data_IF_692017254450
#
_entry.id   IF_692017254450
#
_cell.length_a   1.000
_cell.length_b   1.000
_cell.length_c   1.000
_cell.angle_alpha   90.00
_cell.angle_beta   90.00
_cell.angle_gamma   90.00
#
_symmetry.space_group_name_H-M   'P 1'
#
loop_
_entity.id
_entity.type
_entity.pdbx_description
1 polymer ?
#
# COMPACT_ATOMS: atom_id res chain seq x y z
N UNK A 1 1.51 -27.93 -20.79
CA UNK A 1 1.78 -26.96 -19.70
C UNK A 1 1.02 -26.92 -18.68
N UNK A 2 1.15 -26.78 -17.59
CA UNK A 2 -0.27 -26.77 -16.41
C UNK A 2 0.32 -25.51 -15.71
N UNK A 3 -0.59 -24.26 -16.59
CA UNK A 3 -0.82 -23.31 -16.25
C UNK A 3 -1.10 -23.27 -14.77
N UNK A 4 -0.38 -22.15 -14.06
CA UNK A 4 -0.88 -22.31 -12.19
C UNK A 4 -2.55 -22.24 -12.13
N UNK A 5 -3.33 -22.57 -11.67
CA UNK A 5 -4.19 -22.57 -11.68
C UNK A 5 -5.58 -21.61 -11.21
N UNK A 6 -4.43 -21.01 -10.61
CA UNK A 6 -4.99 -19.20 -9.86
C UNK A 6 -3.90 -18.52 -9.90
N UNK A 7 -4.12 -17.94 -11.20
CA UNK A 7 -3.09 -16.15 -11.80
C UNK A 7 -3.03 -15.83 -10.16
N UNK A 8 -1.38 -15.71 -10.04
CA UNK A 8 -1.13 -14.77 -9.28
C UNK A 8 -1.59 -15.09 -7.78
N UNK A 9 -1.54 -16.16 -7.39
CA UNK A 9 -1.96 -16.70 -6.34
C UNK A 9 -1.36 -18.11 -5.66
N UNK A 10 -0.02 -18.70 -5.07
CA UNK A 10 0.38 -20.18 -5.52
C UNK A 10 0.91 -20.43 -3.66
N UNK A 11 1.04 -21.47 -3.66
CA UNK A 11 1.89 -22.07 -2.54
C UNK A 11 3.30 -21.16 -2.36
N UNK A 12 3.59 -20.67 -0.84
CA UNK A 12 4.82 -19.83 -0.87
C UNK A 12 5.86 -20.89 0.20
N UNK A 13 4.95 -22.09 1.47
CA UNK A 13 5.35 -22.87 2.10
C UNK A 13 4.44 -23.73 2.88
N UNK A 14 4.53 -25.01 3.68
CA UNK A 14 3.37 -25.45 3.50
C UNK A 14 2.61 -25.11 4.89
N UNK A 15 2.92 -23.29 5.05
CA UNK A 15 2.28 -22.95 5.74
C UNK A 15 1.55 -21.47 5.72
N UNK A 16 2.02 -21.59 4.24
CA UNK A 16 1.43 -20.11 3.84
C UNK A 16 1.00 -20.09 2.24
N UNK A 17 -0.12 -19.28 2.06
CA UNK A 17 -0.39 -19.03 0.74
C UNK A 17 0.22 -17.19 0.58
N UNK A 18 0.74 -17.25 -0.99
CA UNK A 18 1.08 -15.98 -1.05
C UNK A 18 0.30 -15.21 -2.25
N UNK A 19 -0.22 -13.91 -2.42
CA UNK A 19 -0.84 -13.55 -3.35
C UNK A 19 0.03 -12.31 -3.97
N UNK A 20 -0.16 -12.34 -5.29
CA UNK A 20 0.89 -10.91 -5.82
C UNK A 20 -0.41 -10.13 -6.99
N UNK A 21 -0.03 -9.06 -7.23
CA UNK A 21 -1.01 -8.33 -7.72
C UNK A 21 -0.19 -6.82 -7.90
N UNK A 22 -0.92 -5.61 -8.91
CA UNK A 22 -0.21 -4.51 -8.86
C UNK A 22 -1.41 -3.10 -8.46
N UNK A 23 -0.58 -2.42 -7.65
CA UNK A 23 -1.24 -1.23 -7.42
C UNK A 23 -0.06 0.26 -7.56
N UNK A 24 -1.12 0.90 -7.86
CA UNK A 24 -0.17 2.06 -8.47
C UNK A 24 0.86 2.09 -9.16
N UNK A 25 0.96 1.36 -10.30
CA UNK A 25 2.04 0.74 -11.12
C UNK A 25 3.50 -0.27 -9.98
N UNK A 26 3.05 -0.77 -8.95
CA UNK A 26 4.08 -1.12 -8.18
C UNK A 26 3.57 -2.42 -7.75
N UNK A 27 4.37 -3.64 -7.72
CA UNK A 27 3.96 -5.08 -7.77
C UNK A 27 3.68 -4.70 -5.88
N UNK A 28 2.90 -5.58 -5.64
CA UNK A 28 2.21 -6.36 -3.91
C UNK A 28 2.91 -7.41 -4.17
N UNK A 29 3.24 -7.83 -3.12
CA UNK A 29 3.33 -9.39 -2.91
C UNK A 29 2.93 -9.84 -1.34
N UNK A 30 1.72 -10.10 -0.79
CA UNK A 30 1.04 -10.00 0.53
C UNK A 30 1.31 -11.99 0.71
N UNK A 31 1.48 -12.29 1.67
CA UNK A 31 1.90 -13.71 2.52
C UNK A 31 0.58 -13.69 3.52
N UNK A 32 -0.49 -14.68 3.41
CA UNK A 32 -1.17 -15.35 4.16
C UNK A 32 -0.24 -16.37 5.47
N UNK A 33 -0.58 -16.27 6.35
CA UNK A 33 -0.64 -17.76 7.36
C UNK A 33 -1.48 -18.94 7.08
N UNK A 34 -1.94 -19.25 5.94
CA UNK A 34 -2.73 -20.40 5.55
C UNK A 34 -2.26 -21.27 4.93
N UNK A 35 -2.67 -22.27 5.38
CA UNK A 35 -2.32 -23.74 4.37
C UNK A 35 -2.74 -23.79 3.45
N UNK A 36 -1.82 -23.96 2.11
CA UNK A 36 -1.96 -24.39 1.02
C UNK A 36 -3.11 -25.53 1.02
N UNK A 37 -3.99 -25.22 0.75
CA UNK A 37 -5.38 -26.46 0.58
C UNK A 37 -5.88 -25.99 -1.12
N UNK A 38 -6.54 -26.60 -1.33
CA UNK A 38 -7.55 -26.03 -2.63
C UNK A 38 -8.53 -25.45 -2.19
N UNK A 39 -9.20 -25.63 -1.46
CA UNK A 39 -10.51 -24.67 -0.76
C UNK A 39 -9.07 -23.55 -0.18
N UNK A 40 -8.28 -23.04 0.28
CA UNK A 40 -7.44 -22.35 0.58
C UNK A 40 -7.07 -21.13 -0.57
N UNK A 41 -6.59 -21.97 -1.48
CA UNK A 41 -6.04 -21.09 -2.42
C UNK A 41 -7.31 -20.75 -3.55
N UNK A 42 -8.48 -21.35 -3.66
CA UNK A 42 -9.60 -20.62 -4.18
C UNK A 42 -9.89 -19.65 -3.58
N UNK A 43 -10.26 -19.39 -2.33
CA UNK A 43 -10.54 -18.65 -1.02
C UNK A 43 -9.61 -17.32 -1.39
N UNK A 44 -7.95 -17.24 -1.40
CA UNK A 44 -7.37 -16.68 -2.13
C UNK A 44 -6.94 -15.68 -3.39
N UNK A 45 -7.69 -16.75 -4.08
CA UNK A 45 -8.03 -16.31 -6.03
C UNK A 45 -9.43 -15.25 -5.87
N UNK A 46 -10.35 -15.52 -5.00
CA UNK A 46 -11.43 -15.23 -4.72
C UNK A 46 -10.81 -13.69 -4.16
N UNK A 47 -10.01 -13.19 -3.18
CA UNK A 47 -9.80 -12.60 -2.37
C UNK A 47 -9.01 -11.61 -3.19
N UNK A 48 -7.91 -11.93 -3.62
CA UNK A 48 -7.23 -11.34 -5.53
C UNK A 48 -8.13 -10.36 -6.32
N UNK A 49 -9.27 -11.47 -6.67
CA UNK A 49 -10.21 -10.29 -7.95
C UNK A 49 -10.99 -9.73 -6.74
N UNK A 50 -11.53 -9.57 -5.60
CA UNK A 50 -12.19 -8.67 -4.79
C UNK A 50 -11.00 -7.43 -4.73
N UNK A 51 -9.77 -7.83 -4.38
CA UNK A 51 -8.85 -6.86 -4.42
C UNK A 51 -8.69 -5.95 -6.02
N UNK A 52 -8.31 -6.70 -7.27
CA UNK A 52 -8.08 -6.15 -8.41
C UNK A 52 -9.60 -5.30 -8.99
N UNK A 53 -11.07 -5.43 -8.13
CA UNK A 53 -11.85 -5.24 -8.57
C UNK A 53 -11.86 -3.60 -7.86
N UNK A 54 -11.36 -4.15 -6.49
CA UNK A 54 -11.05 -2.53 -5.82
C UNK A 54 -10.22 -1.52 -6.53
N UNK A 55 -9.54 -2.15 -6.56
CA UNK A 55 -8.22 -1.38 -7.13
C UNK A 55 -8.93 -0.17 -8.22
N UNK A 56 -9.53 -0.81 -9.53
CA UNK A 56 -9.82 -1.17 -11.05
C UNK A 56 -10.83 0.27 -10.35
N UNK A 57 -11.87 0.08 -9.23
CA UNK A 57 -12.79 1.36 -8.78
C UNK A 57 -12.41 2.21 -8.16
N UNK A 58 -10.95 2.04 -7.92
CA UNK A 58 -10.47 3.57 -6.90
C UNK A 58 -10.51 3.40 -5.26
N UNK A 59 -11.22 1.94 -4.96
CA UNK A 59 -11.72 1.70 -3.79
C UNK A 59 -10.93 1.00 -2.71
N UNK A 60 -9.63 0.71 -2.89
CA UNK A 60 -9.00 -0.31 -2.30
C UNK A 60 -8.31 0.44 -0.85
N UNK A 61 -8.84 0.23 0.36
CA UNK A 61 -8.12 0.42 1.32
C UNK A 61 -7.27 -0.54 1.84
N UNK A 62 -5.85 -0.22 1.36
CA UNK A 62 -4.65 -0.98 2.08
C UNK A 62 -4.66 -1.46 3.85
N UNK A 63 -4.72 -0.76 3.95
CA UNK A 63 -5.30 -0.60 5.80
C UNK A 63 -6.19 -2.12 6.30
N UNK A 64 -7.14 -1.38 5.27
CA UNK A 64 -8.35 -2.34 5.99
C UNK A 64 -7.75 -3.53 5.68
N UNK A 65 -7.67 -3.83 4.54
CA UNK A 65 -7.49 -5.01 3.53
C UNK A 65 -6.26 -5.95 3.93
N UNK A 66 -5.39 -5.19 4.61
CA UNK A 66 -3.69 -5.99 4.46
C UNK A 66 -3.42 -5.27 6.22
N UNK A 67 -4.16 -5.42 7.30
CA UNK A 67 -3.85 -4.53 8.27
C UNK A 67 -2.14 -5.11 9.12
N UNK A 68 -1.90 -6.18 8.89
CA UNK A 68 -0.72 -6.79 8.92
C UNK A 68 0.29 -6.47 7.92
N UNK A 69 0.14 -6.24 7.10
CA UNK A 69 1.33 -5.55 5.97
C UNK A 69 1.89 -4.41 6.19
N UNK A 70 3.54 -4.32 6.02
CA UNK A 70 4.52 -3.05 5.77
C UNK A 70 4.01 -2.47 4.83
N UNK A 71 2.85 -3.18 4.03
CA UNK A 71 3.00 -2.05 3.02
C UNK A 71 1.56 -0.91 3.19
N UNK A 72 0.75 -1.27 4.17
CA UNK A 72 -0.11 -0.29 4.69
C UNK A 72 0.31 0.75 4.95
N UNK A 73 1.78 0.90 5.60
CA UNK A 73 2.06 2.37 5.85
C UNK A 73 2.42 3.17 4.56
N UNK A 74 2.87 2.28 3.27
CA UNK A 74 3.29 3.01 2.08
C UNK A 74 2.35 3.56 1.17
N UNK A 75 0.98 2.56 1.39
CA UNK A 75 -0.05 2.74 0.11
C UNK A 75 -0.91 3.76 1.45
N UNK A 76 -1.03 3.90 2.81
CA UNK A 76 -2.01 5.21 3.19
C UNK A 76 -1.57 6.50 2.88
N UNK A 77 -2.98 7.05 2.65
CA UNK A 77 -3.25 8.32 2.03
C UNK A 77 -1.98 9.65 2.56
N UNK A 78 -1.15 10.29 1.91
CA UNK A 78 -0.64 10.92 2.58
C UNK A 78 -0.59 12.01 3.71
N UNK A 79 -0.40 11.73 4.57
CA UNK A 79 -1.06 12.66 5.77
C UNK A 79 0.25 13.89 5.63
N UNK A 80 -0.34 15.41 4.79
CA UNK A 80 0.97 16.30 5.00
C UNK A 80 -0.05 16.38 6.11
N UNK A 81 0.68 17.02 7.57
CA UNK A 81 0.27 17.65 8.68
C UNK A 81 0.60 19.23 7.86
N UNK A 82 -0.58 20.16 8.38
CA UNK A 82 -0.80 21.35 8.31
C UNK A 82 0.65 22.01 8.38
N UNK A 83 1.66 21.55 9.43
CA UNK A 83 2.74 22.01 9.61
C UNK A 83 3.79 21.41 8.38
N UNK A 84 3.90 20.56 8.00
CA UNK A 84 4.72 19.96 6.48
C UNK A 84 4.06 21.15 5.66
N UNK A 85 2.56 21.41 5.88
CA UNK A 85 2.45 22.24 4.33
C UNK A 85 2.85 23.47 4.47
N UNK A 86 2.58 24.06 5.19
CA UNK A 86 2.91 25.31 6.45
C UNK A 86 4.48 25.92 6.06
N UNK A 87 5.25 24.89 6.44
CA UNK A 87 6.67 25.17 6.39
C UNK A 87 7.33 24.07 6.43
N UNK A 88 7.54 24.14 4.56
CA UNK A 88 8.66 22.95 4.19
C UNK A 88 9.82 23.26 4.35
N UNK A 89 10.76 21.95 4.72
CA UNK A 89 11.95 21.99 5.28
C UNK A 89 13.21 22.74 4.22
N UNK A 90 12.87 22.75 2.98
CA UNK A 90 13.73 23.63 2.03
C UNK A 90 13.18 25.27 2.19
N UNK A 91 12.03 25.39 2.52
CA UNK A 91 12.40 26.72 2.93
C UNK A 91 12.91 27.44 4.24
N UNK A 92 13.74 28.49 3.91
CA UNK A 92 15.11 29.08 4.59
C UNK A 92 14.06 30.32 5.01
N UNK A 93 13.91 30.31 6.10
CA UNK A 93 13.26 31.83 6.65
C UNK A 93 14.35 32.65 7.31
N UNK A 94 15.03 33.96 7.04
CA UNK A 94 15.21 34.58 7.24
C UNK A 94 14.98 35.78 8.73
N UNK A 95 15.33 35.90 9.63
CA UNK A 95 14.85 36.88 10.81
C UNK A 95 15.19 38.16 10.26
N UNK A 96 14.37 38.87 9.38
CA UNK A 96 14.17 40.45 9.00
C UNK A 96 14.05 40.99 10.98
N UNK A 97 15.24 42.12 11.45
CA UNK A 97 14.96 42.42 12.36
C UNK A 97 13.93 43.57 12.86
N UNK A 98 13.00 43.21 11.71
CA UNK A 98 11.45 44.24 12.22
C UNK A 98 10.22 42.94 13.09
N UNK A 99 9.84 43.45 14.07
CA UNK A 99 9.06 42.28 14.92
C UNK A 99 7.58 42.17 14.27
N UNK A 100 7.84 40.79 14.25
CA UNK A 100 6.98 39.62 12.97
C UNK A 100 6.60 39.65 11.45
N UNK A 101 7.76 39.95 10.80
CA UNK A 101 7.71 39.57 9.39
C UNK A 101 8.68 38.53 8.98
N UNK A 102 7.93 37.30 8.61
CA UNK A 102 8.82 35.99 7.92
C UNK A 102 8.49 36.23 6.14
N UNK A 103 9.79 36.58 5.90
CA UNK A 103 9.88 36.61 4.64
C UNK A 103 10.65 35.13 4.04
N UNK A 104 9.58 34.68 2.95
CA UNK A 104 10.10 33.26 2.18
C UNK A 104 11.37 34.04 1.05
N UNK A 105 12.75 33.34 1.33
CA UNK A 105 14.05 33.73 0.64
C UNK A 105 13.84 32.51 -0.40
N UNK A 106 13.99 32.79 -2.14
CA UNK A 106 14.27 31.96 -3.19
C UNK A 106 15.38 31.77 -3.41
#
# INVERSE_FOLDING_TARGET
>A
MGGNKYPGVRESSDSSIEMDFYNKKQRCRERFSLKPSPANLRKAAQHRAAILNAIDAGTLDYSYTFPESKNAIKFAPSQYTIRTYLYPSHMKFRHSGAANDLEIIS
#
